data_IF_452381642552
#
_entry.id   IF_452381642552
#
_cell.length_a   1.000
_cell.length_b   1.000
_cell.length_c   1.000
_cell.angle_alpha   90.00
_cell.angle_beta   90.00
_cell.angle_gamma   90.00
#
_symmetry.space_group_name_H-M   'P 1'
#
loop_
_entity.id
_entity.type
_entity.pdbx_description
1 polymer ?
#
# COMPACT_ATOMS: atom_id res chain seq x y z
N UNK A 1 -41.11 51.83 29.24
CA UNK A 1 -39.89 50.30 29.57
C UNK A 1 -38.55 50.66 28.49
N UNK A 2 -37.73 50.61 29.41
CA UNK A 2 -36.20 50.52 29.09
C UNK A 2 -35.69 49.61 27.84
N UNK A 3 -34.53 49.96 26.96
CA UNK A 3 -34.06 48.94 26.03
C UNK A 3 -33.62 48.01 26.57
N UNK A 4 -32.55 48.07 27.68
CA UNK A 4 -32.04 47.02 28.58
C UNK A 4 -33.07 45.91 28.71
N UNK A 5 -34.70 46.58 29.47
CA UNK A 5 -35.40 45.05 29.52
C UNK A 5 -35.95 44.37 28.79
N UNK A 6 -36.31 45.09 27.90
CA UNK A 6 -37.01 44.07 26.90
C UNK A 6 -35.16 43.09 25.77
N UNK A 7 -34.38 43.18 25.62
CA UNK A 7 -32.91 42.62 25.64
C UNK A 7 -33.05 41.83 26.53
N UNK A 8 -32.86 41.53 27.54
CA UNK A 8 -33.15 40.49 28.93
C UNK A 8 -33.96 39.80 28.19
N UNK A 9 -35.66 40.14 28.15
CA UNK A 9 -36.28 39.29 27.87
C UNK A 9 -36.83 38.09 26.68
N UNK A 10 -35.91 39.20 25.73
CA UNK A 10 -35.81 38.20 24.24
C UNK A 10 -34.72 37.37 24.71
N UNK A 11 -33.65 37.50 25.50
CA UNK A 11 -32.50 36.36 26.07
C UNK A 11 -33.28 35.32 26.55
N UNK A 12 -33.84 35.58 27.60
CA UNK A 12 -35.17 34.62 28.78
C UNK A 12 -35.71 33.83 27.70
N UNK A 13 -36.41 34.20 26.81
CA UNK A 13 -37.48 33.62 25.47
C UNK A 13 -36.36 32.56 24.72
N UNK A 14 -35.71 32.96 24.34
CA UNK A 14 -34.64 32.10 23.33
C UNK A 14 -33.72 31.20 24.65
N UNK A 15 -32.89 31.45 25.93
CA UNK A 15 -32.35 30.34 26.55
C UNK A 15 -33.70 29.31 26.91
N UNK A 16 -35.30 29.83 27.16
CA UNK A 16 -36.44 28.92 27.23
C UNK A 16 -36.46 27.78 25.90
N UNK A 17 -36.64 28.00 24.68
CA UNK A 17 -36.20 27.68 23.71
C UNK A 17 -35.35 27.00 23.31
N UNK A 18 -34.20 27.36 23.42
CA UNK A 18 -32.79 26.36 23.83
C UNK A 18 -32.58 25.31 24.21
N UNK A 19 -33.67 25.10 25.75
CA UNK A 19 -32.88 24.39 26.63
C UNK A 19 -34.73 23.15 26.41
N UNK A 20 -35.52 23.71 25.75
CA UNK A 20 -36.75 22.98 25.24
C UNK A 20 -35.91 21.74 24.44
N UNK A 21 -35.36 22.37 23.23
CA UNK A 21 -35.01 22.22 22.27
C UNK A 21 -34.15 20.85 22.56
N UNK A 22 -32.81 21.50 23.10
CA UNK A 22 -32.10 20.60 23.91
C UNK A 22 -32.73 18.75 24.45
N UNK A 23 -33.57 19.50 25.32
CA UNK A 23 -34.61 18.37 26.31
C UNK A 23 -34.96 17.41 25.32
N UNK A 24 -35.74 17.83 24.22
CA UNK A 24 -36.24 16.96 23.20
C UNK A 24 -35.52 16.69 22.19
N UNK A 25 -34.10 16.88 22.20
CA UNK A 25 -33.15 16.40 21.25
C UNK A 25 -32.46 14.99 21.86
N UNK A 26 -31.93 15.70 23.01
CA UNK A 26 -31.19 15.14 24.00
C UNK A 26 -31.72 13.64 24.29
N UNK A 27 -32.96 13.35 24.91
CA UNK A 27 -33.83 12.22 25.29
C UNK A 27 -33.69 11.05 24.13
N UNK A 28 -33.98 11.58 22.72
CA UNK A 28 -34.08 10.27 21.58
C UNK A 28 -32.66 10.09 21.27
N UNK A 29 -32.00 11.33 21.15
CA UNK A 29 -30.19 10.77 21.01
C UNK A 29 -29.99 9.57 22.13
N UNK A 30 -30.08 9.90 23.11
CA UNK A 30 -29.55 9.01 24.22
C UNK A 30 -30.50 7.83 24.27
N UNK A 31 -31.42 7.48 23.90
CA UNK A 31 -32.43 6.25 23.21
C UNK A 31 -31.49 6.05 22.36
N UNK A 32 -31.40 6.55 21.04
CA UNK A 32 -30.45 6.27 20.00
C UNK A 32 -29.26 5.20 20.36
N UNK A 33 -28.54 5.68 21.01
CA UNK A 33 -26.97 5.39 21.71
C UNK A 33 -27.40 4.28 22.43
N UNK A 34 -28.17 3.92 22.90
CA UNK A 34 -28.53 2.57 24.26
C UNK A 34 -28.71 1.07 23.17
N UNK A 35 -29.44 1.30 22.36
CA UNK A 35 -29.74 0.33 21.62
C UNK A 35 -28.65 -0.60 20.79
N UNK A 36 -27.38 0.03 20.25
CA UNK A 36 -26.21 -0.80 20.10
C UNK A 36 -25.27 -1.40 21.50
N UNK A 37 -25.50 -0.60 23.06
CA UNK A 37 -25.06 -1.21 23.96
C UNK A 37 -25.65 -2.48 24.50
N UNK A 38 -26.70 -2.71 24.49
CA UNK A 38 -27.71 -3.89 24.67
C UNK A 38 -27.37 -4.79 23.88
N UNK A 39 -27.54 -4.73 22.12
CA UNK A 39 -27.14 -5.62 21.41
C UNK A 39 -25.81 -5.84 21.37
N UNK A 40 -24.66 -5.17 21.71
CA UNK A 40 -23.29 -5.56 22.05
C UNK A 40 -22.62 -6.09 23.21
N UNK A 41 -23.57 -5.48 23.89
CA UNK A 41 -22.93 -5.81 25.54
C UNK A 41 -23.46 -7.15 25.96
N UNK A 42 -24.78 -7.98 25.42
CA UNK A 42 -25.25 -9.16 25.26
C UNK A 42 -24.40 -10.27 24.76
N UNK A 43 -23.98 -9.97 23.37
CA UNK A 43 -23.21 -11.13 22.82
C UNK A 43 -21.36 -10.92 23.64
N UNK A 44 -21.47 -10.10 24.63
CA UNK A 44 -19.68 -10.29 24.95
C UNK A 44 -20.03 -10.91 26.04
N UNK A 45 -20.95 -10.90 26.81
CA UNK A 45 -21.52 -11.74 27.90
C UNK A 45 -21.59 -13.29 27.88
N UNK A 46 -22.42 -13.15 26.98
CA UNK A 46 -22.55 -14.87 26.40
C UNK A 46 -21.23 -15.46 25.85
N UNK A 47 -20.43 -14.65 25.41
CA UNK A 47 -18.81 -15.22 25.04
C UNK A 47 -17.87 -15.10 26.28
N UNK A 48 -18.27 -15.21 27.46
CA UNK A 48 -17.21 -15.52 28.34
C UNK A 48 -16.60 -17.12 28.19
N UNK A 49 -15.75 -17.24 28.14
CA UNK A 49 -15.35 -18.55 28.24
C UNK A 49 -15.36 -18.90 29.67
N UNK A 50 -15.58 -20.36 29.89
CA UNK A 50 -15.59 -21.28 31.23
C UNK A 50 -14.03 -21.30 31.48
N UNK A 51 -13.69 -20.76 32.96
CA UNK A 51 -12.11 -20.58 33.28
C UNK A 51 -11.64 -21.75 33.12
N UNK A 52 -11.08 -22.29 32.42
CA UNK A 52 -10.24 -23.82 32.00
C UNK A 52 -8.63 -23.13 32.67
N UNK A 53 -7.95 -23.18 33.16
CA UNK A 53 -6.62 -23.36 33.64
C UNK A 53 -6.02 -23.93 32.72
N UNK A 54 -5.30 -22.87 31.42
CA UNK A 54 -4.36 -23.85 30.26
C UNK A 54 -2.99 -23.02 30.77
N UNK A 55 -2.29 -23.78 30.90
CA UNK A 55 -0.91 -23.21 31.37
C UNK A 55 -0.71 -22.16 29.98
N UNK A 56 0.43 -21.11 30.47
CA UNK A 56 0.91 -20.02 30.10
C UNK A 56 1.65 -20.46 28.25
N UNK A 57 1.01 -20.54 27.37
CA UNK A 57 1.47 -20.47 25.96
C UNK A 57 1.96 -19.40 26.22
N UNK A 58 3.18 -18.70 25.51
CA UNK A 58 3.47 -17.49 25.39
C UNK A 58 2.51 -16.69 24.08
N UNK A 59 2.12 -15.78 24.29
CA UNK A 59 1.40 -14.73 23.55
C UNK A 59 1.85 -14.51 22.31
N UNK A 60 2.09 -15.63 21.32
CA UNK A 60 3.03 -15.18 20.20
C UNK A 60 2.20 -13.95 19.51
N UNK A 61 2.27 -12.70 19.71
CA UNK A 61 1.68 -11.16 18.62
C UNK A 61 1.98 -11.79 17.21
N UNK A 62 1.08 -12.00 16.69
CA UNK A 62 0.66 -12.60 15.12
C UNK A 62 0.78 -10.94 14.68
N UNK A 63 2.23 -10.42 14.00
CA UNK A 63 2.29 -9.41 13.66
C UNK A 63 2.12 -9.58 12.36
N UNK A 64 0.76 -9.48 11.79
CA UNK A 64 0.24 -9.73 10.37
C UNK A 64 1.41 -8.55 9.60
N UNK A 65 2.37 -9.22 9.09
CA UNK A 65 3.25 -9.10 8.27
C UNK A 65 2.89 -7.81 7.05
N UNK A 66 3.50 -6.98 6.47
CA UNK A 66 2.99 -6.32 5.78
C UNK A 66 3.29 -6.69 4.46
N UNK A 67 1.80 -7.37 3.66
CA UNK A 67 2.46 -7.50 2.42
C UNK A 67 2.26 -6.45 1.51
N UNK A 68 2.34 -5.25 2.37
CA UNK A 68 2.43 -4.11 0.87
C UNK A 68 3.59 -3.14 0.99
N UNK A 69 3.96 -2.62 0.02
CA UNK A 69 5.02 -1.65 -0.12
C UNK A 69 4.65 -0.34 -0.72
N UNK A 70 5.09 0.69 -0.36
CA UNK A 70 5.35 1.73 -0.84
C UNK A 70 6.27 1.92 -1.70
N UNK A 71 6.00 2.46 -2.91
CA UNK A 71 7.63 2.93 -3.81
C UNK A 71 8.03 3.89 -4.62
N UNK A 72 9.32 4.56 -4.10
CA UNK A 72 9.13 5.73 -4.51
C UNK A 72 10.75 6.14 -5.88
N UNK A 73 11.43 4.85 -5.64
CA UNK A 73 12.79 5.02 -6.12
C UNK A 73 13.04 3.58 -6.85
N UNK A 74 14.04 3.11 -7.85
CA UNK A 74 13.85 2.20 -8.01
C UNK A 74 14.88 1.24 -7.30
N UNK A 75 15.98 2.16 -6.08
CA UNK A 75 16.52 0.73 -5.22
C UNK A 75 15.01 0.13 -3.84
N UNK A 76 14.29 1.20 -3.62
CA UNK A 76 13.22 0.82 -3.00
C UNK A 76 12.40 -0.70 -3.64
N UNK A 77 12.48 -0.07 -5.13
CA UNK A 77 11.53 -1.29 -6.10
C UNK A 77 12.08 -2.84 -5.99
N UNK A 78 13.21 -2.51 -6.22
CA UNK A 78 14.35 -4.02 -6.10
C UNK A 78 14.40 -4.43 -4.89
N UNK A 79 14.05 -3.51 -3.79
CA UNK A 79 14.30 -4.03 -2.49
C UNK A 79 13.11 -4.82 -1.84
N UNK A 80 11.55 -4.05 -2.25
CA UNK A 80 10.27 -4.68 -2.30
C UNK A 80 10.44 -6.22 -2.96
N UNK A 81 11.15 -6.38 -4.73
CA UNK A 81 10.52 -7.44 -5.47
C UNK A 81 11.51 -8.44 -4.25
N UNK A 82 12.60 -8.18 -3.65
CA UNK A 82 13.52 -9.02 -3.49
C UNK A 82 12.96 -9.54 -1.73
N UNK A 83 11.96 -8.96 -1.19
CA UNK A 83 11.43 -9.56 -0.05
C UNK A 83 10.34 -10.19 -0.30
N UNK A 84 10.45 -11.53 0.66
CA UNK A 84 9.39 -12.43 0.16
C UNK A 84 7.98 -12.35 0.36
N UNK A 85 7.49 -11.39 1.75
CA UNK A 85 6.78 -11.23 1.98
C UNK A 85 5.50 -10.35 1.37
N UNK A 86 5.98 -9.57 0.65
CA UNK A 86 5.43 -8.34 -0.46
C UNK A 86 4.90 -9.18 -1.89
N UNK A 87 3.06 -9.00 -1.25
CA UNK A 87 2.67 -9.53 -2.41
C UNK A 87 1.99 -7.99 -3.49
N UNK A 88 2.42 -7.31 -3.17
CA UNK A 88 1.52 -5.84 -3.79
C UNK A 88 2.37 -4.67 -3.47
N UNK A 89 2.91 -3.68 -4.60
CA UNK A 89 3.63 -2.66 -4.71
C UNK A 89 2.98 -1.34 -5.24
N UNK A 90 2.94 -0.57 -4.59
CA UNK A 90 1.96 0.84 -5.00
C UNK A 90 3.08 1.83 -5.63
N UNK A 91 3.23 2.08 -6.76
CA UNK A 91 4.62 3.27 -7.03
C UNK A 91 3.85 4.54 -6.79
N UNK A 92 5.00 5.24 -6.21
CA UNK A 92 3.97 6.72 -6.06
C UNK A 92 4.82 7.63 -6.59
N UNK A 93 6.00 7.06 -7.19
CA UNK A 93 6.48 8.36 -8.38
C UNK A 93 7.09 7.52 -9.56
N UNK A 94 7.31 8.37 -10.73
CA UNK A 94 7.53 7.16 -12.12
C UNK A 94 9.08 6.95 -11.29
N UNK A 95 9.50 5.51 -12.24
CA UNK A 95 10.72 5.02 -11.26
C UNK A 95 11.58 4.91 -12.96
N UNK A 96 12.62 5.30 -12.59
CA UNK A 96 13.88 5.42 -13.60
C UNK A 96 14.73 4.08 -13.36
N UNK A 97 15.62 3.50 -13.70
CA UNK A 97 16.66 2.52 -13.49
C UNK A 97 17.79 3.26 -13.51
N UNK A 98 19.03 3.29 -12.99
CA UNK A 98 20.19 3.59 -13.52
C UNK A 98 20.45 2.80 -14.82
N UNK A 99 20.98 3.43 -15.66
CA UNK A 99 21.73 2.98 -17.20
C UNK A 99 23.01 2.73 -17.25
N UNK A 100 23.67 2.80 -15.99
CA UNK A 100 25.46 2.22 -15.60
C UNK A 100 25.80 1.38 -14.80
N UNK A 101 26.71 0.17 -15.13
CA UNK A 101 27.01 -0.63 -14.32
C UNK A 101 27.31 -0.43 -13.00
N UNK A 102 28.14 0.45 -12.82
CA UNK A 102 28.54 0.95 -11.12
C UNK A 102 27.55 1.67 -10.61
N UNK A 103 26.55 2.08 -10.72
CA UNK A 103 25.37 2.87 -10.16
C UNK A 103 24.38 1.04 -9.64
N UNK A 104 23.73 0.76 -10.33
CA UNK A 104 23.56 -0.61 -10.35
C UNK A 104 24.02 -1.59 -9.26
N UNK A 105 25.05 -1.87 -9.29
CA UNK A 105 26.03 -2.59 -8.62
C UNK A 105 25.95 -2.11 -7.22
N UNK A 106 25.42 -1.09 -6.35
CA UNK A 106 25.44 -0.31 -5.68
C UNK A 106 24.71 -0.82 -4.64
N UNK A 107 23.93 -1.79 -5.57
CA UNK A 107 22.33 -2.47 -5.07
C UNK A 107 23.17 -4.05 -4.43
N UNK A 108 23.54 -4.36 -3.13
CA UNK A 108 23.97 -5.67 -2.95
C UNK A 108 22.76 -6.58 -2.76
N UNK A 109 21.74 -5.99 -3.18
CA UNK A 109 20.20 -7.57 -3.50
C UNK A 109 20.10 -8.07 -4.91
N UNK A 110 21.15 -7.23 -5.44
CA UNK A 110 20.84 -7.50 -7.35
C UNK A 110 22.68 -8.22 -7.92
N UNK A 111 22.50 -9.12 -8.53
CA UNK A 111 23.63 -9.18 -9.53
C UNK A 111 23.49 -8.93 -11.02
N UNK A 112 24.64 -7.58 -10.93
CA UNK A 112 24.51 -7.10 -13.06
C UNK A 112 25.51 -8.05 -13.87
N UNK A 113 24.76 -7.93 -14.78
CA UNK A 113 25.15 -9.43 -15.85
C UNK A 113 25.37 -8.50 -17.29
N UNK A 114 26.26 -8.15 -17.86
CA UNK A 114 26.50 -7.50 -19.19
C UNK A 114 25.88 -9.11 -20.05
N UNK A 115 25.04 -9.11 -20.64
CA UNK A 115 24.68 -9.48 -22.19
C UNK A 115 23.89 -8.60 -23.21
N UNK A 116 24.57 -9.44 -24.50
CA UNK A 116 24.51 -9.50 -25.70
C UNK A 116 23.14 -9.83 -26.07
N UNK A 117 21.88 -9.14 -26.51
CA UNK A 117 20.76 -9.25 -27.15
C UNK A 117 20.80 -9.16 -28.64
N UNK A 118 19.60 -10.03 -29.19
CA UNK A 118 19.55 -9.25 -30.73
C UNK A 118 18.80 -8.30 -30.69
N UNK A 119 18.71 -6.82 -31.50
CA UNK A 119 17.83 -5.92 -31.64
C UNK A 119 17.53 -5.86 -33.20
N UNK A 120 16.28 -5.54 -33.54
CA UNK A 120 15.93 -5.48 -35.00
C UNK A 120 15.59 -3.89 -35.14
N UNK A 121 16.68 -3.11 -36.18
CA UNK A 121 16.63 -1.53 -36.08
C UNK A 121 16.10 -1.99 -37.33
N UNK A 122 14.82 -1.09 -36.80
CA UNK A 122 13.87 -0.57 -37.94
C UNK A 122 14.32 0.22 -38.92
N UNK A 123 14.89 1.09 -38.55
CA UNK A 123 15.60 2.45 -39.18
C UNK A 123 16.46 1.74 -40.67
N UNK A 124 17.47 0.63 -39.93
CA UNK A 124 18.07 0.07 -41.50
C UNK A 124 18.03 -1.66 -41.32
N UNK A 125 16.52 -2.19 -41.48
CA UNK A 125 16.13 -3.03 -41.41
C UNK A 125 17.08 -4.36 -41.39
N UNK A 126 17.96 -4.13 -40.25
CA UNK A 126 19.32 -4.97 -40.15
C UNK A 126 18.85 -5.49 -38.52
N UNK A 127 19.43 -7.10 -38.40
CA UNK A 127 19.49 -7.29 -36.86
C UNK A 127 21.17 -6.48 -36.27
N UNK A 128 20.68 -6.31 -35.30
CA UNK A 128 22.43 -5.81 -34.49
C UNK A 128 22.80 -6.44 -33.50
N UNK A 129 23.58 -6.70 -32.82
CA UNK A 129 23.73 -7.24 -31.54
C UNK A 129 24.01 -5.85 -30.35
N UNK A 130 22.93 -5.77 -29.28
CA UNK A 130 23.07 -4.73 -28.53
C UNK A 130 23.38 -5.21 -27.26
N UNK A 131 24.32 -4.40 -26.21
CA UNK A 131 24.25 -4.83 -25.26
C UNK A 131 23.65 -4.31 -24.02
N UNK A 132 23.03 -5.00 -23.39
CA UNK A 132 22.21 -4.41 -22.55
C UNK A 132 22.32 -5.44 -20.84
N UNK A 133 21.65 -4.59 -19.63
CA UNK A 133 22.50 -4.93 -18.28
C UNK A 133 21.17 -5.86 -17.87
N UNK A 134 21.59 -6.83 -17.89
CA UNK A 134 20.62 -8.11 -16.93
C UNK A 134 21.06 -8.29 -15.30
N UNK A 135 19.67 -7.42 -14.53
CA UNK A 135 19.92 -7.78 -13.44
C UNK A 135 19.29 -9.00 -12.62
N UNK A 136 19.80 -9.62 -12.10
CA UNK A 136 19.46 -10.99 -11.90
C UNK A 136 19.44 -10.80 -10.24
N UNK A 137 18.39 -11.70 -9.83
CA UNK A 137 17.52 -11.29 -8.17
C UNK A 137 18.77 -12.88 -8.07
N UNK A 138 18.96 -13.16 -6.39
CA UNK A 138 19.30 -13.88 -5.95
C UNK A 138 18.77 -15.56 -5.76
N UNK A 139 18.81 -16.39 -5.96
CA UNK A 139 17.61 -17.46 -5.95
C UNK A 139 17.57 -17.71 -4.56
N UNK A 140 15.99 -17.59 -4.54
CA UNK A 140 14.93 -18.14 -3.67
C UNK A 140 13.84 -19.21 -3.69
N UNK A 141 13.48 -19.69 -3.43
CA UNK A 141 12.17 -20.31 -3.25
C UNK A 141 11.09 -19.08 -3.56
N UNK A 142 10.89 -18.33 -4.44
CA UNK A 142 9.94 -17.73 -5.11
C UNK A 142 8.59 -17.60 -5.99
N UNK A 143 8.32 -18.66 -5.56
CA UNK A 143 6.68 -19.29 -6.16
C UNK A 143 5.56 -18.01 -4.99
N UNK A 144 5.23 -17.10 -5.92
CA UNK A 144 4.44 -15.89 -5.09
C UNK A 144 4.61 -14.94 -6.66
N UNK A 145 3.30 -14.43 -6.97
CA UNK A 145 2.44 -13.45 -7.84
C UNK A 145 2.67 -11.97 -7.05
N UNK A 146 3.36 -11.23 -7.29
CA UNK A 146 3.36 -9.65 -7.06
C UNK A 146 2.59 -8.56 -7.73
N UNK A 147 1.75 -8.02 -7.56
CA UNK A 147 1.49 -6.82 -8.14
C UNK A 147 1.82 -5.59 -8.05
N UNK A 148 1.82 -4.72 -9.16
CA UNK A 148 2.76 -3.81 -9.57
C UNK A 148 1.51 -2.71 -9.36
N UNK A 149 1.11 -1.95 -8.83
CA UNK A 149 -0.03 -0.73 -9.46
C UNK A 149 0.74 0.73 -9.01
N UNK A 150 0.27 1.60 -10.06
CA UNK A 150 0.50 3.07 -9.69
C UNK A 150 0.15 3.95 -10.94
N UNK A 151 -1.09 4.33 -10.64
CA UNK A 151 -2.16 4.84 -11.55
C UNK A 151 -1.28 6.05 -12.18
N UNK A 152 -1.13 5.74 -13.74
CA UNK A 152 -0.23 6.90 -14.53
C UNK A 152 0.90 7.12 -13.73
N UNK A 153 1.54 5.94 -13.18
CA UNK A 153 2.71 6.21 -13.38
C UNK A 153 3.62 4.70 -14.03
N UNK A 154 5.04 5.08 -14.47
CA UNK A 154 5.96 4.48 -15.11
C UNK A 154 7.16 3.93 -14.98
N UNK A 155 7.47 3.01 -15.03
CA UNK A 155 8.63 2.21 -15.15
C UNK A 155 9.73 1.96 -16.01
N UNK A 156 10.54 2.81 -16.21
CA UNK A 156 11.56 3.32 -17.28
C UNK A 156 12.91 2.37 -16.98
N UNK A 157 12.74 0.95 -17.68
CA UNK A 157 14.33 0.59 -17.67
C UNK A 157 15.12 0.58 -18.45
N UNK A 158 14.70 1.47 -19.09
CA UNK A 158 16.28 1.45 -20.37
C UNK A 158 16.65 0.64 -21.40
N UNK A 159 17.89 0.62 -20.87
CA UNK A 159 18.67 -0.61 -21.78
C UNK A 159 19.06 -1.77 -20.67
N UNK A 160 17.96 -2.01 -19.43
CA UNK A 160 18.18 -2.85 -18.38
C UNK A 160 16.98 -3.47 -18.47
N UNK A 161 17.67 -5.00 -18.34
CA UNK A 161 15.88 -6.01 -18.18
C UNK A 161 16.44 -6.74 -16.55
N UNK A 162 15.20 -6.97 -16.18
CA UNK A 162 15.11 -7.85 -14.93
C UNK A 162 15.22 -9.64 -15.65
N UNK A 163 16.18 -10.07 -14.42
CA UNK A 163 15.50 -11.89 -15.02
C UNK A 163 15.44 -12.22 -13.44
N UNK A 164 14.03 -12.21 -13.91
CA UNK A 164 13.13 -12.86 -12.59
C UNK A 164 13.64 -14.52 -11.77
N UNK A 165 13.74 -14.71 -10.78
CA UNK A 165 13.98 -15.55 -10.37
C UNK A 165 12.26 -16.54 -10.97
N UNK A 166 13.23 -17.68 -10.99
CA UNK A 166 11.83 -19.12 -11.25
C UNK A 166 10.39 -18.65 -10.39
N UNK A 167 9.36 -18.44 -10.39
CA UNK A 167 7.93 -18.71 -9.76
C UNK A 167 7.74 -17.31 -9.56
N UNK A 168 8.64 -16.15 -9.64
CA UNK A 168 7.97 -14.95 -8.94
C UNK A 168 7.18 -14.58 -10.52
N UNK A 169 6.15 -14.21 -10.31
CA UNK A 169 5.01 -13.99 -11.42
C UNK A 169 4.92 -11.90 -11.36
N UNK A 170 5.22 -11.16 -11.98
CA UNK A 170 5.07 -9.95 -11.94
C UNK A 170 3.60 -9.25 -12.44
N UNK A 171 2.71 -8.76 -11.84
CA UNK A 171 1.22 -8.47 -12.77
C UNK A 171 1.42 -6.75 -12.50
N UNK A 172 1.23 -6.28 -13.55
CA UNK A 172 1.38 -4.76 -13.78
C UNK A 172 0.03 -3.84 -13.82
N UNK A 173 -0.50 -3.11 -12.99
CA UNK A 173 -1.85 -2.76 -13.07
C UNK A 173 -1.93 -1.18 -13.07
N UNK A 174 -2.32 -0.71 -14.36
CA UNK A 174 -2.39 0.99 -14.58
C UNK A 174 -0.82 1.65 -14.76
N UNK A 175 0.66 0.73 -15.38
CA UNK A 175 1.54 0.87 -14.52
C UNK A 175 1.99 1.26 -16.05
N UNK A 176 3.10 2.28 -16.91
CA UNK A 176 3.56 2.01 -18.11
C UNK A 176 5.14 1.69 -17.79
N UNK A 177 5.49 0.29 -18.50
CA UNK A 177 6.33 -0.19 -18.65
C UNK A 177 7.44 0.85 -19.87
N UNK A 178 8.33 1.52 -19.66
CA UNK A 178 8.93 1.24 -20.87
C UNK A 178 10.80 1.04 -21.27
N UNK A 179 10.50 0.14 -22.40
CA UNK A 179 11.98 -0.40 -22.25
C UNK A 179 12.64 -0.09 -23.71
N UNK A 180 13.74 0.31 -24.05
CA UNK A 180 14.80 0.79 -24.97
C UNK A 180 14.31 -0.19 -26.46
N UNK A 181 14.36 -1.87 -26.23
CA UNK A 181 14.36 -2.56 -27.09
C UNK A 181 12.83 -3.39 -26.82
N UNK A 182 11.97 -2.52 -27.94
CA UNK A 182 11.00 -3.49 -28.45
C UNK A 182 11.46 -3.71 -29.56
N UNK A 183 10.96 -5.39 -29.28
CA UNK A 183 11.15 -6.22 -30.12
C UNK A 183 9.74 -6.21 -31.45
#
# INVERSE_FOLDING_TARGET
MSRKSKRKEQQVIENRRSKKLLKTVLAPLLLLLSIPALVFGVHLVKQAPKKTTKESQPTQLVIKEKKYAEVSSWSELVEALSNTHISEIDLKKDIKFPQTEEELTTENRITVQKEKIFHFDKTKKKQQRRSILLLNFPEKSFDRSVVIQGEGKSIDLGKVELNLPAGLELDFKDVVLLRAYHY
#
